data_IF_353577652968
#
_entry.id   IF_353577652968
#
_cell.length_a   1.000
_cell.length_b   1.000
_cell.length_c   1.000
_cell.angle_alpha   90.00
_cell.angle_beta   90.00
_cell.angle_gamma   90.00
#
_symmetry.space_group_name_H-M   'P 1'
#
loop_
_entity.id
_entity.type
_entity.pdbx_description
1 polymer ?
#
# COMPACT_ATOMS: atom_id res chain seq x y z
N UNK A 1 -29.62 11.07 -9.29
CA UNK A 1 -28.44 9.81 -9.13
C UNK A 1 -28.85 9.96 -7.18
N UNK A 2 -28.41 8.32 -7.07
CA UNK A 2 -28.83 8.19 -5.49
C UNK A 2 -27.72 7.71 -4.87
N UNK A 3 -27.03 7.53 -3.87
CA UNK A 3 -26.02 6.43 -2.78
C UNK A 3 -26.47 6.87 -1.72
N UNK A 4 -26.79 4.96 -1.51
CA UNK A 4 -26.99 4.65 -0.48
C UNK A 4 -25.88 3.71 0.00
N UNK A 5 -25.82 3.70 1.81
CA UNK A 5 -25.13 3.02 2.34
C UNK A 5 -26.12 1.76 2.53
N UNK A 6 -25.81 0.03 2.38
CA UNK A 6 -26.55 -0.80 2.44
C UNK A 6 -25.63 -1.75 3.06
N UNK A 7 -25.78 -2.71 4.46
CA UNK A 7 -25.40 -3.59 4.85
C UNK A 7 -26.20 -4.87 4.11
N UNK A 8 -25.13 -5.40 3.32
CA UNK A 8 -25.47 -7.15 2.63
C UNK A 8 -25.93 -7.97 3.78
N UNK A 9 -26.71 -8.84 3.74
CA UNK A 9 -27.32 -10.09 4.52
C UNK A 9 -25.96 -11.12 3.86
N UNK A 10 -26.01 -11.94 5.08
CA UNK A 10 -24.40 -13.31 4.87
C UNK A 10 -24.40 -14.14 3.66
N UNK A 11 -26.10 -14.30 3.45
CA UNK A 11 -26.64 -14.83 1.90
C UNK A 11 -26.31 -14.47 0.96
N UNK A 12 -26.84 -13.03 0.53
CA UNK A 12 -26.56 -11.87 -0.51
C UNK A 12 -25.04 -11.88 -0.98
N UNK A 13 -24.19 -11.89 0.58
CA UNK A 13 -22.68 -11.56 0.31
C UNK A 13 -21.57 -12.44 -0.36
N UNK A 14 -22.26 -14.04 0.53
CA UNK A 14 -21.50 -14.81 0.34
C UNK A 14 -21.65 -15.38 -1.62
N UNK A 15 -23.09 -15.04 -2.31
CA UNK A 15 -23.48 -15.32 -3.52
C UNK A 15 -22.60 -13.89 -4.37
N UNK A 16 -22.49 -12.67 -4.05
CA UNK A 16 -21.54 -11.78 -5.03
C UNK A 16 -20.36 -11.94 -5.27
N UNK A 17 -19.72 -12.74 -3.97
CA UNK A 17 -18.25 -12.90 -4.23
C UNK A 17 -17.84 -14.25 -4.94
N UNK A 18 -18.63 -15.40 -4.29
CA UNK A 18 -18.47 -16.72 -4.88
C UNK A 18 -19.08 -16.38 -6.40
N UNK A 19 -20.08 -15.60 -6.87
CA UNK A 19 -20.37 -15.57 -7.99
C UNK A 19 -19.39 -14.85 -8.91
N UNK A 20 -18.77 -14.15 -8.66
CA UNK A 20 -17.81 -13.43 -9.37
C UNK A 20 -16.44 -14.23 -9.82
N UNK A 21 -16.46 -14.72 -8.49
CA UNK A 21 -15.06 -15.93 -8.69
C UNK A 21 -15.14 -17.00 -9.59
N UNK A 22 -16.68 -17.56 -9.68
CA UNK A 22 -16.86 -18.37 -10.42
C UNK A 22 -16.78 -18.19 -11.39
N UNK A 23 -17.12 -16.77 -11.68
CA UNK A 23 -17.35 -16.68 -13.17
C UNK A 23 -15.48 -15.74 -14.01
N UNK A 24 -14.78 -15.98 -13.37
CA UNK A 24 -13.80 -15.02 -13.44
C UNK A 24 -12.77 -17.13 -13.54
N UNK A 25 -13.38 -17.87 -12.79
CA UNK A 25 -12.29 -18.97 -12.69
C UNK A 25 -13.01 -19.73 -14.37
N UNK A 26 -14.60 -19.68 -14.66
CA UNK A 26 -15.29 -20.25 -15.48
C UNK A 26 -14.62 -19.66 -16.97
N UNK A 27 -14.33 -18.46 -16.88
CA UNK A 27 -13.99 -17.64 -17.77
C UNK A 27 -12.21 -17.24 -17.85
N UNK A 28 -11.50 -18.08 -17.28
CA UNK A 28 -10.25 -17.53 -16.70
C UNK A 28 -9.26 -17.34 -18.27
N UNK A 29 -9.33 -18.10 -18.89
CA UNK A 29 -8.77 -18.54 -20.61
C UNK A 29 -9.10 -17.07 -20.90
N UNK A 30 -10.07 -17.04 -21.28
CA UNK A 30 -10.82 -15.46 -21.67
C UNK A 30 -10.03 -14.00 -21.21
N UNK A 31 -10.12 -13.95 -19.07
CA UNK A 31 -8.67 -13.66 -18.59
C UNK A 31 -7.52 -13.41 -19.75
N UNK A 32 -6.72 -14.66 -19.89
CA UNK A 32 -5.30 -14.33 -20.24
C UNK A 32 -5.34 -13.30 -21.67
N UNK A 33 -6.36 -12.86 -21.81
CA UNK A 33 -6.12 -11.81 -23.02
C UNK A 33 -5.37 -10.13 -22.14
N UNK A 34 -5.72 -10.44 -20.81
CA UNK A 34 -4.46 -9.57 -20.01
C UNK A 34 -3.63 -10.33 -19.61
N UNK A 35 -2.75 -11.08 -19.79
CA UNK A 35 -1.40 -11.88 -19.46
C UNK A 35 -0.47 -10.90 -20.18
N UNK A 36 -0.13 -10.53 -20.99
CA UNK A 36 0.73 -9.27 -21.39
C UNK A 36 1.07 -8.59 -20.55
N UNK A 37 0.49 -8.12 -19.96
CA UNK A 37 0.44 -7.15 -19.03
C UNK A 37 1.73 -7.18 -17.58
N UNK A 38 1.07 -8.49 -16.99
CA UNK A 38 2.13 -8.54 -16.02
C UNK A 38 3.71 -9.61 -16.32
N UNK A 39 3.72 -9.90 -17.71
CA UNK A 39 4.62 -10.33 -18.34
C UNK A 39 5.57 -9.33 -18.92
N UNK A 40 5.44 -8.46 -19.18
CA UNK A 40 5.73 -6.97 -19.61
C UNK A 40 6.29 -6.26 -18.20
N UNK A 41 6.10 -6.53 -16.88
CA UNK A 41 6.58 -5.50 -15.77
C UNK A 41 7.37 -6.42 -14.87
N UNK A 42 6.99 -7.93 -15.44
CA UNK A 42 8.16 -8.50 -14.85
C UNK A 42 9.42 -8.74 -15.46
N UNK A 43 9.20 -8.66 -16.89
CA UNK A 43 9.99 -8.27 -17.69
C UNK A 43 11.47 -6.90 -17.36
N UNK A 44 10.65 -6.15 -17.12
CA UNK A 44 10.84 -4.57 -16.40
C UNK A 44 11.84 -4.92 -15.10
N UNK A 45 11.35 -5.87 -14.26
CA UNK A 45 11.54 -6.05 -12.75
C UNK A 45 12.80 -6.79 -13.17
N UNK A 46 12.48 -8.02 -13.92
CA UNK A 46 14.08 -8.59 -14.01
C UNK A 46 15.12 -7.94 -14.61
N UNK A 47 14.59 -6.62 -15.72
CA UNK A 47 15.84 -6.02 -16.68
C UNK A 47 16.80 -5.56 -15.16
N UNK A 48 16.17 -4.74 -14.08
CA UNK A 48 16.57 -4.09 -13.22
C UNK A 48 17.48 -5.13 -12.38
N UNK A 49 17.15 -6.38 -11.88
CA UNK A 49 17.83 -7.48 -11.36
C UNK A 49 19.01 -7.46 -12.28
N UNK A 50 19.24 -7.66 -13.51
CA UNK A 50 19.76 -8.37 -14.75
C UNK A 50 20.97 -7.18 -14.53
N UNK A 51 20.69 -5.92 -14.57
CA UNK A 51 21.26 -4.40 -14.26
C UNK A 51 22.00 -4.24 -12.54
N UNK A 52 21.96 -5.10 -12.24
CA UNK A 52 22.66 -4.98 -11.10
C UNK A 52 21.88 -3.59 -10.09
N UNK A 53 20.90 -3.34 -10.19
CA UNK A 53 20.03 -2.34 -9.80
C UNK A 53 19.09 -2.58 -9.07
N UNK A 54 19.24 -3.64 -7.97
CA UNK A 54 17.69 -3.95 -6.87
C UNK A 54 18.22 -3.33 -5.90
N UNK A 55 19.30 -1.95 -5.68
CA UNK A 55 18.76 -0.62 -4.63
C UNK A 55 17.51 0.06 -5.10
N UNK A 56 17.39 0.32 -6.37
CA UNK A 56 16.01 1.10 -6.39
C UNK A 56 14.91 0.44 -6.29
N UNK A 57 14.45 -0.70 -5.82
CA UNK A 57 13.78 -1.35 -5.33
C UNK A 57 13.16 -1.20 -3.62
N UNK A 58 14.28 -0.96 -3.07
CA UNK A 58 14.33 -0.98 -1.34
C UNK A 58 13.78 -0.08 -0.78
N UNK A 59 13.22 1.14 -1.91
CA UNK A 59 11.86 2.11 -1.09
C UNK A 59 10.39 1.94 -1.16
N UNK A 60 10.91 0.56 -2.08
CA UNK A 60 9.34 -0.28 -2.58
C UNK A 60 8.83 -1.43 -2.08
N UNK A 61 9.30 -1.44 -0.87
CA UNK A 61 9.79 -2.84 -0.07
C UNK A 61 8.36 -3.43 0.33
N UNK A 62 7.54 -2.60 0.43
CA UNK A 62 6.18 -3.49 1.33
C UNK A 62 5.43 -3.33 -0.41
N UNK A 63 5.45 -3.04 -1.37
CA UNK A 63 4.77 -3.44 -2.24
C UNK A 63 5.58 -4.64 -3.17
N UNK A 64 7.05 -4.73 -2.80
CA UNK A 64 7.88 -5.62 -3.15
C UNK A 64 7.43 -7.20 -3.30
N UNK A 65 7.38 -7.04 -0.97
CA UNK A 65 6.91 -8.39 -0.54
C UNK A 65 4.90 -8.93 -1.08
N UNK A 66 4.35 -7.81 -1.14
CA UNK A 66 2.81 -7.59 -1.78
C UNK A 66 2.92 -8.57 -2.53
N UNK A 67 3.76 -7.94 -3.54
CA UNK A 67 3.60 -8.77 -5.27
C UNK A 67 3.98 -10.27 -5.15
N UNK A 68 5.39 -10.73 -4.24
CA UNK A 68 5.24 -12.27 -4.00
C UNK A 68 4.43 -12.52 -3.41
N UNK A 69 3.61 -12.02 -2.41
CA UNK A 69 2.60 -12.92 -2.18
C UNK A 69 1.28 -12.89 -2.84
N UNK A 70 1.11 -12.17 -3.53
CA UNK A 70 0.09 -11.98 -4.50
C UNK A 70 0.19 -13.34 -5.55
N UNK A 71 2.10 -13.39 -6.27
CA UNK A 71 1.50 -14.43 -7.34
C UNK A 71 1.39 -16.02 -6.32
N UNK A 72 2.01 -16.04 -5.12
CA UNK A 72 2.15 -17.35 -4.66
C UNK A 72 0.61 -17.29 -4.41
N UNK A 73 -0.15 -16.58 -3.82
CA UNK A 73 -1.48 -16.72 -3.48
C UNK A 73 -2.96 -17.21 -4.60
N UNK A 74 -2.13 -16.15 -5.63
CA UNK A 74 -3.27 -16.31 -6.81
C UNK A 74 -2.96 -17.85 -7.68
N UNK A 75 -1.43 -18.01 -7.57
CA UNK A 75 -1.18 -19.15 -8.19
C UNK A 75 -1.69 -20.60 -7.29
N UNK A 76 -1.60 -20.21 -5.77
CA UNK A 76 -2.75 -21.72 -5.02
C UNK A 76 -3.84 -21.51 -5.06
N UNK A 77 -4.75 -20.55 -5.74
CA UNK A 77 -5.50 -20.30 -5.51
C UNK A 77 -6.67 -20.75 -6.82
N UNK A 78 -5.67 -20.48 -7.78
CA UNK A 78 -6.16 -20.91 -9.09
C UNK A 78 -6.02 -22.32 -9.53
N UNK A 79 -5.00 -23.05 -8.73
CA UNK A 79 -4.58 -24.47 -9.43
C UNK A 79 -5.47 -25.53 -8.30
N UNK A 80 -6.42 -24.57 -7.06
CA UNK A 80 -7.34 -25.99 -6.26
C UNK A 80 -8.38 -26.17 -6.75
N UNK A 81 -9.37 -25.67 -7.97
CA UNK A 81 -10.43 -25.75 -7.94
C UNK A 81 -11.25 -25.10 -7.01
N UNK A 82 -12.79 -24.56 -7.18
CA UNK A 82 -13.64 -23.68 -6.45
C UNK A 82 -14.08 -24.28 -5.21
N UNK A 83 -13.44 -25.41 -4.71
CA UNK A 83 -14.00 -26.23 -3.61
C UNK A 83 -14.11 -25.28 -2.19
N UNK A 84 -14.13 -23.73 -1.87
CA UNK A 84 -13.64 -23.43 -1.19
C UNK A 84 -14.07 -23.57 0.45
N UNK A 85 -13.83 -25.51 0.74
CA UNK A 85 -14.27 -25.56 2.19
C UNK A 85 -12.95 -25.49 2.76
N UNK A 86 -13.87 -25.34 4.44
CA UNK A 86 -12.58 -25.34 5.54
C UNK A 86 -11.29 -24.67 5.36
N UNK A 87 -10.23 -24.77 5.54
CA UNK A 87 -8.88 -24.16 5.85
C UNK A 87 -8.67 -23.49 4.81
N UNK A 88 -8.89 -23.87 3.11
CA UNK A 88 -8.41 -23.31 2.18
C UNK A 88 -9.41 -21.96 1.98
N UNK A 89 -10.18 -21.87 2.29
CA UNK A 89 -10.94 -20.83 2.77
C UNK A 89 -10.63 -19.28 3.15
N UNK A 90 -9.79 -19.97 3.97
CA UNK A 90 -8.61 -18.97 4.94
C UNK A 90 -7.43 -18.13 4.11
N UNK A 91 -6.69 -18.96 3.19
CA UNK A 91 -5.97 -18.94 2.56
C UNK A 91 -6.33 -18.12 1.26
N UNK A 92 -7.29 -18.15 0.83
CA UNK A 92 -7.84 -16.88 -0.29
C UNK A 92 -8.76 -15.95 0.17
N UNK A 93 -8.87 -16.09 1.55
CA UNK A 93 -8.96 -14.30 1.53
C UNK A 93 -8.10 -13.28 1.54
N UNK A 94 -7.15 -13.08 1.23
CA UNK A 94 -6.15 -12.05 1.30
C UNK A 94 -6.44 -11.93 -0.35
N UNK A 95 -6.60 -12.88 -1.50
CA UNK A 95 -6.52 -12.67 -3.25
C UNK A 95 -8.16 -12.07 -2.84
N UNK A 96 -9.08 -12.40 -2.27
CA UNK A 96 -10.25 -11.50 -2.36
C UNK A 96 -10.17 -9.95 -1.60
N UNK A 97 -9.15 -9.44 -0.84
CA UNK A 97 -8.70 -8.76 -0.27
C UNK A 97 -7.70 -7.56 -1.13
N UNK A 98 -7.46 -8.25 -2.31
CA UNK A 98 -5.76 -7.48 -2.57
C UNK A 98 -5.98 -6.14 -2.93
N UNK A 99 -7.03 -5.81 -3.34
CA UNK A 99 -7.23 -4.48 -3.25
C UNK A 99 -7.02 -3.67 -2.05
N UNK A 100 -8.25 -3.83 -0.85
CA UNK A 100 -7.96 -3.42 0.38
C UNK A 100 -6.96 -3.64 0.76
N UNK A 101 -5.59 -4.68 0.44
CA UNK A 101 -4.17 -4.49 1.10
C UNK A 101 -3.33 -3.76 0.29
N UNK A 102 -3.70 -3.53 -0.66
CA UNK A 102 -2.79 -2.41 -1.73
C UNK A 102 -3.31 -0.90 -1.34
N UNK A 103 -4.47 -0.66 -0.79
CA UNK A 103 -4.91 0.71 -0.66
C UNK A 103 -3.93 1.00 1.18
N UNK A 104 -4.40 -0.37 1.43
CA UNK A 104 -3.95 0.18 3.02
C UNK A 104 -2.13 0.06 3.12
N UNK A 105 -1.65 -0.37 2.35
CA UNK A 105 -0.27 -0.43 2.58
C UNK A 105 -0.04 1.53 2.20
N UNK A 106 -0.93 2.13 0.51
CA UNK A 106 -0.44 3.48 0.16
C UNK A 106 -0.45 4.42 1.83
N UNK A 107 -2.13 3.64 2.20
CA UNK A 107 -2.42 4.78 3.46
C UNK A 107 -1.45 4.54 4.64
N UNK A 108 -0.91 3.45 4.79
CA UNK A 108 0.00 3.42 6.14
C UNK A 108 1.38 4.11 5.62
N UNK A 109 1.77 3.99 4.24
CA UNK A 109 3.07 4.93 3.60
C UNK A 109 2.44 6.59 3.70
N UNK A 110 1.29 7.10 3.43
CA UNK A 110 0.86 8.56 3.40
C UNK A 110 1.02 9.13 4.92
N UNK A 111 -0.09 7.86 5.87
CA UNK A 111 0.14 8.42 6.96
C UNK A 111 1.17 8.49 7.94
N UNK A 112 2.07 8.00 7.99
CA UNK A 112 3.77 8.08 8.22
C UNK A 112 4.15 9.22 8.02
N UNK A 113 4.27 9.98 6.43
CA UNK A 113 4.96 10.46 6.09
C UNK A 113 3.61 11.77 6.49
N UNK A 114 2.34 12.47 6.08
CA UNK A 114 1.58 13.04 6.90
C UNK A 114 2.38 13.49 8.18
N UNK A 115 1.37 12.80 8.84
CA UNK A 115 1.58 12.88 10.57
C UNK A 115 3.26 13.20 10.75
N UNK A 116 4.30 13.23 10.22
CA UNK A 116 5.65 12.51 10.87
C UNK A 116 5.49 11.66 11.87
N UNK A 117 5.15 10.38 11.87
CA UNK A 117 5.17 9.81 12.90
C UNK A 117 6.18 9.03 12.75
N UNK A 118 7.27 9.40 14.48
CA UNK A 118 8.87 8.46 14.51
C UNK A 118 8.43 7.98 15.35
N UNK A 119 8.15 8.51 16.35
CA UNK A 119 7.66 7.92 17.76
C UNK A 119 6.36 8.46 18.82
N UNK A 120 5.64 7.55 19.08
CA UNK A 120 4.29 7.85 19.86
C UNK A 120 5.11 7.33 21.09
N UNK A 121 4.90 8.15 22.50
CA UNK A 121 5.11 7.67 23.73
C UNK A 121 3.45 8.58 24.26
N UNK A 122 2.83 7.21 24.54
CA UNK A 122 1.55 8.24 25.37
C UNK A 122 2.23 7.73 27.04
N UNK A 123 2.08 8.98 27.61
CA UNK A 123 1.82 9.33 29.16
C UNK A 123 1.36 8.28 30.08
N UNK A 124 0.49 8.17 29.73
CA UNK A 124 -0.82 7.48 30.01
C UNK A 124 -0.89 5.92 30.03
N UNK A 125 -0.36 5.06 29.31
CA UNK A 125 0.01 3.96 29.07
C UNK A 125 1.41 3.71 29.52
N UNK A 126 2.21 4.34 29.46
CA UNK A 126 4.00 4.38 29.29
C UNK A 126 4.21 3.87 28.37
N UNK A 127 3.42 3.69 27.10
CA UNK A 127 3.44 2.67 25.93
C UNK A 127 4.78 3.63 24.85
N UNK A 128 5.70 3.39 24.97
CA UNK A 128 6.96 3.56 23.91
C UNK A 128 6.61 3.28 22.49
N UNK A 129 5.92 3.33 21.43
CA UNK A 129 5.95 2.97 20.01
C UNK A 129 7.00 3.53 19.01
N UNK A 130 8.08 3.16 18.52
CA UNK A 130 8.63 3.04 17.47
C UNK A 130 7.35 2.96 15.98
N UNK A 131 8.21 4.12 14.77
CA UNK A 131 7.07 3.90 13.62
C UNK A 131 6.70 3.19 12.99
N UNK A 132 7.89 1.70 12.86
CA UNK A 132 7.66 0.03 13.23
C UNK A 132 6.55 -0.35 13.78
N UNK A 133 5.95 -0.15 14.64
CA UNK A 133 5.40 -0.53 15.87
C UNK A 133 4.14 0.01 15.33
N UNK A 134 4.24 1.38 15.45
CA UNK A 134 2.76 1.96 14.87
C UNK A 134 2.20 1.15 13.23
N UNK A 135 3.08 1.07 12.59
CA UNK A 135 2.13 0.37 11.24
C UNK A 135 1.69 -0.70 11.68
N UNK A 136 2.47 -1.66 12.50
CA UNK A 136 1.74 -2.83 13.14
C UNK A 136 0.58 -3.29 13.65
N UNK A 137 0.38 -1.50 14.30
CA UNK A 137 -0.96 -1.79 14.89
C UNK A 137 -1.92 -0.96 14.11
N UNK A 138 -1.49 -0.53 13.34
CA UNK A 138 -2.25 0.08 12.35
C UNK A 138 -3.52 -0.95 11.33
N UNK A 139 -1.83 -2.43 11.39
CA UNK A 139 -2.22 -3.46 9.86
C UNK A 139 -3.64 -3.88 11.19
N UNK A 140 -3.20 -4.20 12.51
CA UNK A 140 -4.14 -4.53 13.18
C UNK A 140 -5.40 -3.90 13.32
N UNK A 141 -5.07 -2.64 13.18
CA UNK A 141 -7.01 -1.97 13.20
C UNK A 141 -7.39 -1.92 11.98
N UNK A 142 -6.92 -1.99 10.89
CA UNK A 142 -7.70 -2.19 9.51
C UNK A 142 -8.19 -3.65 9.62
N UNK A 143 -7.61 -4.84 9.90
CA UNK A 143 -7.92 -5.95 10.10
C UNK A 143 -9.13 -5.90 10.48
N UNK A 144 -9.13 -5.42 12.36
CA UNK A 144 -10.30 -5.50 12.59
C UNK A 144 -11.13 -4.80 12.03
N UNK A 145 -11.44 -3.54 11.51
CA UNK A 145 -12.18 -2.74 10.34
C UNK A 145 -12.90 -3.64 9.79
N UNK A 146 -11.94 -4.45 8.84
CA UNK A 146 -12.23 -5.32 7.58
C UNK A 146 -13.38 -5.93 8.37
N UNK A 147 -12.92 -6.39 9.27
CA UNK A 147 -14.15 -8.11 9.84
C UNK A 147 -15.40 -7.57 10.70
N UNK A 148 -15.36 -6.10 10.68
CA UNK A 148 -16.31 -5.59 11.44
C UNK A 148 -17.60 -4.85 10.31
N UNK A 149 -17.16 -4.55 9.84
CA UNK A 149 -17.57 -3.97 8.21
C UNK A 149 -17.63 -4.67 7.35
N UNK A 150 -17.55 -5.87 7.41
CA UNK A 150 -17.40 -7.14 6.18
C UNK A 150 -18.14 -7.19 5.42
N UNK A 151 -19.18 -6.61 5.37
CA UNK A 151 -19.86 -6.33 4.22
C UNK A 151 -21.10 -4.92 4.13
N UNK A 152 -20.72 -4.02 4.91
CA UNK A 152 -21.21 -2.12 4.14
C UNK A 152 -20.67 -2.36 2.58
N UNK A 153 -21.94 -2.28 1.90
CA UNK A 153 -21.38 -1.73 0.42
C UNK A 153 -21.94 -0.42 0.16
N UNK A 154 -21.49 0.45 -0.75
CA UNK A 154 -22.09 1.41 -1.38
C UNK A 154 -23.02 1.20 -2.79
N UNK A 155 -24.12 1.62 -2.76
CA UNK A 155 -25.14 1.56 -3.92
C UNK A 155 -24.97 2.47 -4.70
N UNK A 156 -24.23 2.86 -5.61
CA UNK A 156 -24.72 3.72 -6.36
C UNK A 156 -26.03 3.71 -7.58
N UNK A 157 -26.94 4.63 -7.69
CA UNK A 157 -28.28 4.44 -8.04
C UNK A 157 -28.26 5.50 -9.26
N UNK A 158 -27.83 5.23 -10.55
CA UNK A 158 -27.57 6.00 -11.90
C UNK A 158 -28.74 5.69 -13.13
N UNK A 159 -29.77 6.52 -13.24
CA UNK A 159 -30.51 6.03 -14.50
C UNK A 159 -31.38 4.39 -14.44
N UNK A 160 -31.57 4.00 -13.36
CA UNK A 160 -32.25 2.44 -12.89
C UNK A 160 -30.86 1.56 -13.16
N UNK A 161 -29.25 1.71 -13.42
CA UNK A 161 -28.61 0.96 -13.10
C UNK A 161 -27.83 1.28 -11.83
N UNK A 162 -27.60 -0.07 -10.65
CA UNK A 162 -27.26 0.31 -9.53
C UNK A 162 -25.63 -0.57 -9.45
N UNK A 163 -25.05 0.68 -8.91
CA UNK A 163 -23.04 -0.14 -8.92
C UNK A 163 -23.05 -0.36 -7.44
N UNK A 164 -22.68 -1.48 -7.27
CA UNK A 164 -21.95 -2.00 -5.70
C UNK A 164 -20.59 -1.62 -5.70
N UNK A 165 -20.24 -0.69 -4.69
CA UNK A 165 -18.81 -0.77 -4.77
C UNK A 165 -18.32 -1.31 -3.05
N UNK A 166 -17.45 -2.06 -2.85
CA UNK A 166 -17.39 -2.29 -1.34
C UNK A 166 -16.84 -1.02 -0.46
N UNK A 167 -17.41 -0.92 0.74
CA UNK A 167 -17.38 0.57 1.47
C UNK A 167 -16.28 1.30 2.14
N UNK A 168 -15.07 -0.41 2.05
CA UNK A 168 -13.64 -0.12 3.16
C UNK A 168 -12.96 0.19 2.18
N UNK A 169 -13.10 -0.35 0.81
CA UNK A 169 -12.24 0.20 -0.02
C UNK A 169 -12.44 1.25 -0.79
N UNK A 170 -13.96 2.13 -0.98
CA UNK A 170 -14.20 2.98 -1.56
C UNK A 170 -13.69 4.22 -0.37
N UNK A 171 -14.16 3.81 1.09
CA UNK A 171 -13.70 4.93 2.56
C UNK A 171 -11.73 5.30 2.66
N UNK A 172 -11.35 3.81 2.06
CA UNK A 172 -9.74 4.29 2.42
C UNK A 172 -8.95 4.71 1.47
N UNK A 173 -9.80 4.39 -0.02
CA UNK A 173 -9.30 5.18 -1.29
C UNK A 173 -9.43 6.95 -1.00
N UNK A 174 -10.69 7.26 -0.97
CA UNK A 174 -11.42 8.63 -0.19
C UNK A 174 -10.29 9.25 1.09
N UNK A 175 -9.66 8.15 2.02
CA UNK A 175 -8.82 8.49 2.97
C UNK A 175 -7.64 9.01 2.53
N UNK A 176 -6.71 8.13 2.07
CA UNK A 176 -5.84 8.14 0.56
C UNK A 176 -5.63 9.29 -0.19
N UNK A 177 -6.63 9.99 -0.90
CA UNK A 177 -6.82 10.98 -1.94
C UNK A 177 -6.89 12.18 -0.55
N UNK A 178 -7.55 12.53 0.32
CA UNK A 178 -7.16 13.06 1.43
C UNK A 178 -5.64 13.61 2.45
N UNK A 179 -4.98 12.22 2.66
CA UNK A 179 -4.19 12.11 2.85
C UNK A 179 -3.09 12.69 1.72
N UNK A 180 -2.75 12.34 0.01
CA UNK A 180 -2.44 13.00 -0.59
C UNK A 180 -2.34 14.18 -0.65
N UNK A 181 -3.40 15.19 -0.82
CA UNK A 181 -3.83 16.04 -0.81
C UNK A 181 -3.48 16.92 0.70
N UNK A 182 -3.16 16.46 1.21
CA UNK A 182 -2.45 17.24 2.67
C UNK A 182 -1.07 17.05 2.60
N UNK A 183 -0.36 15.91 1.82
CA UNK A 183 1.16 15.93 1.72
C UNK A 183 1.56 16.78 0.32
N UNK A 184 0.64 17.45 -0.53
CA UNK A 184 0.79 17.88 -1.29
C UNK A 184 1.06 19.68 -0.82
N UNK A 185 -0.10 19.84 -0.11
CA UNK A 185 -0.10 21.21 0.38
C UNK A 185 1.17 21.38 1.25
N UNK A 186 1.30 20.39 2.56
CA UNK A 186 2.42 20.63 3.30
C UNK A 186 4.23 20.57 2.41
N UNK A 187 3.85 19.75 1.47
CA UNK A 187 5.05 19.59 0.90
C UNK A 187 5.30 21.38 0.24
N UNK A 188 4.44 22.14 -0.26
CA UNK A 188 4.61 23.58 -0.77
C UNK A 188 5.13 24.25 0.02
N UNK A 189 4.32 24.15 1.51
CA UNK A 189 4.98 24.84 3.09
C UNK A 189 6.11 24.76 3.65
N UNK A 190 6.82 23.57 3.24
CA UNK A 190 7.38 22.94 4.44
C UNK A 190 8.86 22.18 3.13
N UNK A 191 8.43 21.75 2.04
CA UNK A 191 9.30 20.81 1.52
C UNK A 191 8.90 19.60 1.69
N UNK A 192 9.82 18.32 1.26
CA UNK A 192 9.57 17.19 1.47
C UNK A 192 11.01 16.86 1.64
N UNK A 193 10.61 15.86 2.83
CA UNK A 193 12.10 15.03 2.98
C UNK A 193 12.47 13.84 2.03
N UNK A 194 13.90 13.83 1.67
CA UNK A 194 14.14 13.22 0.45
C UNK A 194 13.77 11.69 0.75
N UNK A 195 13.45 10.83 1.62
CA UNK A 195 13.08 9.77 2.14
C UNK A 195 11.83 9.40 1.53
N UNK A 196 11.16 10.93 1.86
CA UNK A 196 9.55 10.24 1.84
C UNK A 196 8.81 11.05 -0.10
N UNK A 197 10.15 11.33 -0.99
CA UNK A 197 9.65 11.85 -2.18
C UNK A 197 9.56 10.51 -2.40
N UNK A 198 9.99 9.26 -2.04
CA UNK A 198 9.87 7.95 -3.10
C UNK A 198 8.62 7.19 -2.94
N UNK A 199 7.93 7.72 -1.49
CA UNK A 199 6.75 7.09 -0.95
C UNK A 199 5.29 8.43 -1.68
N UNK A 200 5.77 9.61 -1.44
CA UNK A 200 4.81 10.21 -2.65
C UNK A 200 4.55 10.30 -4.00
N UNK A 201 5.78 9.99 -4.65
CA UNK A 201 5.76 9.84 -5.91
C UNK A 201 5.01 8.12 -6.63
N UNK A 202 5.04 7.13 -5.11
CA UNK A 202 4.98 5.80 -5.39
C UNK A 202 3.33 6.30 -5.40
N UNK A 203 2.76 6.85 -4.17
CA UNK A 203 1.25 7.11 -3.65
C UNK A 203 0.58 8.08 -5.23
N UNK A 204 1.11 8.85 -5.76
CA UNK A 204 0.26 9.48 -7.09
C UNK A 204 0.28 8.28 -8.14
N UNK A 205 1.15 7.75 -8.64
CA UNK A 205 1.24 6.91 -9.88
C UNK A 205 0.35 5.95 -9.19
N UNK A 206 0.20 5.14 -8.42
CA UNK A 206 -0.68 3.99 -7.25
C UNK A 206 -2.16 4.29 -7.26
N UNK A 207 -2.35 5.32 -6.34
CA UNK A 207 -3.72 5.93 -6.91
C UNK A 207 -4.28 6.90 -8.25
N UNK A 208 -3.57 7.28 -9.32
CA UNK A 208 -3.76 7.32 -10.12
C UNK A 208 -4.28 6.21 -11.29
N UNK A 209 -3.58 5.24 -11.16
CA UNK A 209 -3.63 4.14 -11.75
C UNK A 209 -4.69 2.97 -11.17
N UNK A 210 -4.74 3.15 -9.95
CA UNK A 210 -6.44 2.79 -9.42
C UNK A 210 -7.56 2.98 -9.75
N UNK A 211 -7.52 4.60 -9.84
CA UNK A 211 -8.57 5.49 -9.94
C UNK A 211 -8.86 4.77 -11.65
N UNK A 212 -8.08 5.29 -12.47
CA UNK A 212 -8.26 4.94 -13.80
C UNK A 212 -8.75 3.24 -14.30
N UNK A 213 -8.66 2.33 -13.25
CA UNK A 213 -8.84 1.20 -13.67
C UNK A 213 -10.30 0.92 -12.84
N UNK A 214 -10.51 1.72 -11.97
CA UNK A 214 -11.70 1.75 -11.28
C UNK A 214 -12.60 2.36 -12.04
N UNK A 215 -12.73 3.81 -12.95
CA UNK A 215 -12.91 4.40 -13.80
C UNK A 215 -13.38 3.76 -14.86
N UNK A 216 -12.38 2.95 -15.39
CA UNK A 216 -12.73 2.20 -16.48
C UNK A 216 -13.89 0.87 -16.72
N UNK A 217 -13.72 0.39 -15.20
CA UNK A 217 -14.68 -0.72 -14.38
C UNK A 217 -16.07 -0.26 -14.30
N UNK A 218 -16.50 1.52 -13.98
CA UNK A 218 -17.45 2.06 -14.45
C UNK A 218 -18.16 1.75 -15.36
N UNK A 219 -17.06 3.39 -16.25
CA UNK A 219 -17.38 2.95 -17.97
C UNK A 219 -18.46 2.04 -18.50
N UNK A 220 -17.16 0.62 -18.24
CA UNK A 220 -17.77 -0.93 -18.85
C UNK A 220 -19.20 -0.99 -18.33
N UNK A 221 -19.48 -0.92 -17.49
CA UNK A 221 -20.69 -1.55 -16.48
C UNK A 221 -21.98 -0.62 -16.94
N UNK A 222 -21.57 1.02 -17.42
CA UNK A 222 -22.20 2.06 -17.91
C UNK A 222 -22.69 1.55 -19.51
N UNK A 223 -21.66 1.07 -19.80
CA UNK A 223 -21.74 0.83 -21.48
C UNK A 223 -22.65 -0.30 -21.68
N UNK A 224 -21.96 -1.41 -21.01
CA UNK A 224 -22.14 -2.67 -21.46
C UNK A 224 -23.03 -3.48 -20.62
N UNK A 225 -24.35 -2.66 -20.14
CA UNK A 225 -25.58 -3.33 -19.76
C UNK A 225 -26.21 -4.61 -20.31
N UNK A 226 -25.31 -5.15 -21.32
CA UNK A 226 -25.63 -6.15 -21.85
C UNK A 226 -24.86 -7.75 -21.65
N UNK A 227 -23.45 -7.35 -21.24
CA UNK A 227 -22.48 -8.04 -20.77
C UNK A 227 -22.92 -8.76 -19.54
N UNK A 228 -23.13 -10.50 -20.04
CA UNK A 228 -23.40 -11.42 -18.67
C UNK A 228 -22.65 -11.49 -17.66
N UNK A 229 -21.22 -10.88 -17.55
CA UNK A 229 -20.56 -10.73 -16.45
C UNK A 229 -20.60 -9.74 -15.42
N UNK A 230 -20.35 -10.11 -13.88
CA UNK A 230 -20.76 -9.36 -12.66
C UNK A 230 -19.04 -8.32 -12.50
N UNK A 231 -19.75 -6.77 -12.50
CA UNK A 231 -18.69 -6.32 -11.47
C UNK A 231 -17.23 -6.62 -10.90
N UNK A 232 -18.11 -7.89 -10.10
CA UNK A 232 -16.91 -8.69 -9.14
C UNK A 232 -15.92 -9.33 -10.14
N UNK A 233 -16.36 -9.35 -11.43
CA UNK A 233 -15.11 -10.29 -12.26
C UNK A 233 -14.03 -9.45 -12.63
N UNK A 234 -14.28 -7.93 -12.83
CA UNK A 234 -12.96 -7.15 -13.55
C UNK A 234 -12.25 -7.22 -12.19
N UNK A 235 -12.97 -6.92 -11.14
CA UNK A 235 -12.02 -7.25 -10.05
C UNK A 235 -10.96 -7.84 -9.74
N UNK A 236 -11.23 -9.38 -9.91
CA UNK A 236 -10.14 -10.60 -10.07
C UNK A 236 -9.31 -10.46 -10.63
N UNK A 237 -9.99 -9.78 -11.98
CA UNK A 237 -8.76 -9.51 -13.33
C UNK A 237 -7.50 -8.76 -13.16
N UNK A 238 -8.41 -7.46 -11.98
CA UNK A 238 -7.02 -6.29 -11.86
C UNK A 238 -6.35 -7.06 -10.46
N UNK A 239 -6.74 -7.37 -9.53
CA UNK A 239 -5.79 -8.33 -8.56
C UNK A 239 -4.75 -9.08 -9.02
N UNK A 240 -5.03 -10.02 -10.34
CA UNK A 240 -4.34 -10.94 -10.85
C UNK A 240 -3.28 -10.34 -11.80
N UNK A 241 -3.34 -9.45 -12.70
CA UNK A 241 -3.22 -8.94 -13.54
C UNK A 241 -1.97 -7.71 -13.61
N UNK A 242 -2.80 -6.83 -12.80
CA UNK A 242 -2.74 -5.63 -12.34
C UNK A 242 -1.71 -5.18 -11.25
N UNK A 243 -2.89 -4.85 -10.12
CA UNK A 243 -2.36 -4.69 -9.03
C UNK A 243 -1.04 -4.80 -8.34
N UNK A 244 -0.77 -6.45 -8.44
CA UNK A 244 0.47 -6.65 -8.28
C UNK A 244 1.36 -6.08 -8.50
N UNK A 245 1.71 -5.50 -10.06
CA UNK A 245 2.77 -5.30 -10.44
C UNK A 245 2.85 -3.46 -10.64
N UNK A 246 1.89 -2.90 -10.81
CA UNK A 246 1.80 -1.59 -11.26
C UNK A 246 2.76 -0.73 -10.25
N UNK A 247 3.03 -1.30 -9.20
CA UNK A 247 3.77 -0.14 -8.75
C UNK A 247 5.45 -0.70 -8.80
N UNK A 248 5.95 -1.29 -9.99
CA UNK A 248 7.53 -1.28 -10.56
C UNK A 248 7.11 -0.02 -11.85
N UNK A 249 6.28 0.55 -11.98
CA UNK A 249 6.07 1.61 -13.17
C UNK A 249 6.67 2.88 -11.99
N UNK A 250 6.36 3.08 -10.45
CA UNK A 250 6.93 4.24 -9.39
C UNK A 250 8.56 4.07 -9.48
N UNK A 251 8.73 2.65 -9.97
CA UNK A 251 10.29 2.29 -9.91
C UNK A 251 11.40 3.25 -10.57
N UNK A 252 10.64 2.91 -11.71
CA UNK A 252 11.09 3.60 -13.18
C UNK A 252 10.98 4.80 -13.28
N UNK A 253 9.97 5.23 -12.44
CA UNK A 253 9.44 7.30 -12.88
C UNK A 253 10.56 7.75 -11.87
N UNK A 254 10.78 6.82 -10.17
CA UNK A 254 11.80 7.68 -9.34
C UNK A 254 13.44 7.64 -9.96
N UNK A 255 13.43 6.27 -11.16
CA UNK A 255 15.11 6.71 -10.99
C UNK A 255 15.06 7.37 -12.73
N UNK A 256 14.21 7.75 -13.23
CA UNK A 256 14.80 8.95 -14.51
C UNK A 256 15.40 10.28 -13.49
N UNK A 257 16.61 10.16 -14.51
CA UNK A 257 17.53 11.30 -14.46
C UNK A 257 17.02 12.53 -13.54
N UNK A 258 15.72 13.51 -14.07
CA UNK A 258 14.96 14.34 -14.24
C UNK A 258 14.64 14.33 -12.61
N UNK A 259 13.85 13.32 -12.46
CA UNK A 259 13.21 13.01 -11.01
C UNK A 259 14.46 12.69 -10.05
N UNK A 260 15.62 11.93 -10.76
CA UNK A 260 16.55 11.48 -9.41
C UNK A 260 17.13 12.70 -9.02
N UNK A 261 17.56 13.88 -9.93
CA UNK A 261 18.23 15.21 -9.51
C UNK A 261 17.33 16.08 -8.55
N UNK A 262 15.63 16.03 -8.66
CA UNK A 262 14.73 16.50 -8.09
C UNK A 262 15.04 16.37 -6.60
N UNK A 263 14.57 14.65 -6.39
CA UNK A 263 14.71 13.96 -5.12
C UNK A 263 16.11 14.51 -4.37
N UNK A 264 17.41 15.04 -5.36
CA UNK A 264 18.91 15.24 -4.43
C UNK A 264 18.79 16.52 -4.18
N UNK A 265 17.84 17.12 -5.18
CA UNK A 265 17.80 18.88 -4.88
C UNK A 265 16.47 19.07 -3.46
N UNK A 266 15.93 18.06 -3.35
CA UNK A 266 15.28 18.04 -2.49
C UNK A 266 16.17 18.02 -0.63
N UNK A 267 17.16 17.30 -0.74
CA UNK A 267 18.02 16.72 0.16
C UNK A 267 19.01 17.97 0.40
N UNK A 268 19.12 19.11 -0.49
CA UNK A 268 19.99 20.32 -0.11
C UNK A 268 19.18 20.77 0.47
N UNK A 269 17.59 20.73 0.14
CA UNK A 269 16.83 22.42 1.03
C UNK A 269 16.74 21.35 2.44
N UNK A 270 16.71 20.25 2.93
CA UNK A 270 16.17 20.38 4.12
C UNK A 270 17.58 20.08 5.04
N UNK A 271 17.66 21.18 5.92
CA UNK A 271 18.68 20.76 6.84
C UNK A 271 18.82 19.60 7.63
N UNK A 272 20.29 18.97 8.22
CA UNK A 272 20.44 18.11 8.80
C UNK A 272 19.79 18.83 9.63
N UNK A 273 19.37 18.70 10.53
CA UNK A 273 18.76 18.45 12.24
C UNK A 273 19.85 17.66 12.93
N UNK A 274 20.81 18.12 13.26
CA UNK A 274 21.77 17.36 14.17
C UNK A 274 20.53 17.43 15.20
N UNK A 275 19.95 15.81 15.26
CA UNK A 275 19.96 15.41 16.45
C UNK A 275 20.39 15.24 17.42
N UNK A 276 20.96 16.63 18.53
CA UNK A 276 21.54 16.60 19.81
C UNK A 276 21.29 15.66 20.26
N UNK A 277 21.76 14.33 20.69
CA UNK A 277 21.25 13.27 21.47
C UNK A 277 20.71 14.01 22.89
N UNK A 278 19.40 13.55 23.07
CA UNK A 278 19.00 14.46 24.49
C UNK A 278 19.76 13.24 25.45
N UNK A 279 20.28 14.26 26.35
CA UNK A 279 21.13 14.08 27.50
C UNK A 279 20.58 12.98 28.05
N UNK A 280 20.80 11.55 28.10
CA UNK A 280 20.62 10.22 28.77
C UNK A 280 20.93 10.99 30.34
N UNK A 281 19.34 11.58 31.08
CA UNK A 281 19.29 11.71 32.26
C UNK A 281 20.12 10.13 33.05
N UNK A 282 21.04 9.89 33.29
CA UNK A 282 21.82 8.70 33.78
C UNK A 282 21.35 9.19 35.43
N UNK A 283 20.36 8.77 36.01
CA UNK A 283 20.11 8.80 37.42
C UNK A 283 20.97 7.98 38.65
N UNK A 284 21.48 9.09 38.89
CA UNK A 284 22.33 9.13 39.80
C UNK A 284 22.23 7.54 40.77
N UNK A 285 22.72 6.28 40.27
CA UNK A 285 22.76 5.46 41.35
C UNK A 285 24.39 5.91 42.08
N UNK A 286 23.92 6.14 43.18
CA UNK A 286 24.98 6.55 44.20
C UNK A 286 25.61 5.12 44.77
N UNK A 287 27.08 4.70 44.37
CA UNK A 287 27.84 3.91 45.48
C UNK A 287 29.12 4.08 44.89
N UNK A 288 29.97 4.63 45.25
CA UNK A 288 31.67 4.26 45.10
C UNK A 288 32.04 3.12 44.28
N UNK A 289 32.97 3.60 43.27
CA UNK A 289 34.42 2.77 42.83
C UNK A 289 34.93 3.87 41.93
N UNK A 290 35.61 4.46 42.29
CA UNK A 290 37.32 4.72 41.91
C UNK A 290 37.05 5.21 40.65
N UNK A 291 37.45 6.67 40.43
CA UNK A 291 38.28 7.31 39.36
C UNK A 291 39.43 6.64 38.34
N UNK A 292 38.91 6.16 37.40
CA UNK A 292 40.69 6.12 36.50
C UNK A 292 40.34 7.26 34.95
N UNK A 293 41.31 7.81 35.00
CA UNK A 293 40.89 9.13 33.79
C UNK A 293 41.72 8.46 32.77
N UNK A 294 40.89 8.22 31.44
CA UNK A 294 41.80 7.22 30.51
C UNK A 294 41.23 8.77 29.38
N UNK A 295 42.38 9.30 29.58
CA UNK A 295 42.29 10.62 28.03
C UNK A 295 43.22 9.77 27.60
N UNK A 296 42.82 9.09 26.61
CA UNK A 296 43.58 8.78 25.35
C UNK A 296 43.63 9.63 24.40
N UNK A 297 44.63 10.34 24.22
CA UNK A 297 46.11 10.90 23.42
C UNK A 297 45.66 9.81 21.99
N UNK A 298 44.71 10.79 21.00
CA UNK A 298 44.72 10.65 19.84
C UNK A 298 44.37 11.61 18.65
N UNK A 299 44.40 13.04 19.15
CA UNK A 299 44.16 14.58 18.76
C UNK A 299 45.81 14.84 18.23
N UNK A 300 46.20 14.44 17.84
CA UNK A 300 47.84 15.45 17.85
C UNK A 300 49.21 14.75 16.54
N UNK A 301 48.16 14.00 15.62
CA UNK A 301 49.01 13.99 14.16
C UNK A 301 48.56 14.28 12.88
N UNK A 302 48.64 15.30 12.66
CA UNK A 302 48.19 15.44 10.66
C UNK A 302 48.74 16.93 10.80
N UNK A 303 49.36 17.74 11.25
CA UNK A 303 49.85 19.18 10.49
C UNK A 303 51.41 18.51 10.63
N UNK A 304 52.15 18.39 9.24
CA UNK A 304 53.16 18.77 8.86
C UNK A 304 53.40 19.03 7.34
#
# INVERSE_FOLDING_TARGET
MNLMLRFQNVSERSFVFTEGFHDFVKNFVNTLTHLPVPLFFIGLYILKIYRKQTAHFSPFLSFHISMYASVIINTHTIFINPDVSGVQSLISIPFFYFNYIILSLIFFDLFVVVFQVTNVYSKTCDIHMSGRNIKCVLIVILIVFRLLIFGAVFVLSILDCKIRFDFMNASIHLINIILLISLIIQWKTSGIHPKDSYIFMNSIVMMLLITILEVITIFKHFLEYKFDLPISFDKFVYNIYYFPYLWIISVYICNLTKIQTWIQNQKKRTPVTVVVPECRVVRPQRIDETVISELSVSELETVM
#
